data_IF_086993949362
#
_entry.id   IF_086993949362
#
_cell.length_a   1.000
_cell.length_b   1.000
_cell.length_c   1.000
_cell.angle_alpha   90.00
_cell.angle_beta   90.00
_cell.angle_gamma   90.00
#
_symmetry.space_group_name_H-M   'P 1'
#
loop_
_entity.id
_entity.type
_entity.pdbx_description
1 polymer ?
#
# COMPACT_ATOMS: atom_id res chain seq x y z
N UNK A 1 -4.82 16.11 11.06
CA UNK A 1 -3.67 15.25 11.53
C UNK A 1 -2.87 16.35 12.33
N UNK A 2 -2.45 15.85 13.41
CA UNK A 2 -1.76 17.43 14.78
C UNK A 2 -2.02 16.81 15.98
N UNK A 3 -2.78 15.88 16.37
CA UNK A 3 -3.08 16.12 17.71
C UNK A 3 -2.13 14.61 18.62
N UNK A 4 -2.32 14.82 20.00
CA UNK A 4 -1.72 13.49 20.56
C UNK A 4 -2.66 12.27 20.43
N UNK A 5 -2.28 11.24 20.00
CA UNK A 5 -2.86 10.11 20.42
C UNK A 5 -3.15 9.75 21.28
N UNK A 6 -4.05 8.94 21.54
CA UNK A 6 -4.41 7.98 23.10
C UNK A 6 -3.29 7.27 23.29
N UNK A 7 -3.08 6.46 24.54
CA UNK A 7 -2.16 5.66 24.88
C UNK A 7 -2.37 4.33 24.16
N UNK A 8 -3.69 4.11 24.50
CA UNK A 8 -4.40 3.25 23.72
C UNK A 8 -4.18 2.90 21.99
N UNK A 9 -4.25 4.12 21.63
CA UNK A 9 -4.05 3.76 20.58
C UNK A 9 -2.49 3.16 19.92
N UNK A 10 -1.81 4.24 20.41
CA UNK A 10 -0.38 3.87 20.36
C UNK A 10 0.08 2.82 21.23
N UNK A 11 -0.44 1.85 21.98
CA UNK A 11 -0.20 0.42 22.17
C UNK A 11 -0.84 -0.80 20.95
N UNK A 12 -1.72 -0.52 20.66
CA UNK A 12 -2.46 -1.34 19.70
C UNK A 12 -1.86 -0.72 18.24
N UNK A 13 -1.42 -0.03 17.98
CA UNK A 13 -0.86 0.63 17.07
C UNK A 13 0.54 -0.17 16.66
N UNK A 14 1.49 -0.35 17.68
CA UNK A 14 2.66 -0.68 17.89
C UNK A 14 2.77 -2.21 18.15
N UNK A 15 1.74 -2.94 18.58
CA UNK A 15 1.38 -4.26 18.67
C UNK A 15 1.09 -4.80 17.32
N UNK A 16 0.16 -4.58 16.83
CA UNK A 16 -0.57 -4.79 15.54
C UNK A 16 0.97 -4.48 14.15
N UNK A 17 1.24 -3.33 14.31
CA UNK A 17 2.95 -3.81 13.16
C UNK A 17 3.46 -4.81 13.82
N UNK A 18 4.20 -4.80 14.93
CA UNK A 18 4.83 -6.13 15.48
C UNK A 18 4.14 -7.77 14.83
N UNK A 19 2.83 -7.89 15.13
CA UNK A 19 1.78 -9.07 14.31
C UNK A 19 2.04 -8.88 12.96
N UNK A 20 2.19 -7.92 12.30
CA UNK A 20 2.22 -8.09 10.96
C UNK A 20 3.23 -8.51 10.18
N UNK A 21 4.24 -7.88 11.11
CA UNK A 21 5.83 -8.24 10.52
C UNK A 21 5.98 -9.37 10.67
N UNK A 22 5.42 -10.48 11.63
CA UNK A 22 5.65 -11.56 11.55
C UNK A 22 5.47 -12.74 10.16
N UNK A 23 6.86 -13.44 9.67
CA UNK A 23 6.32 -14.30 9.25
C UNK A 23 5.28 -15.36 8.69
N UNK A 24 4.60 -15.71 9.57
CA UNK A 24 3.70 -16.92 9.61
C UNK A 24 2.21 -15.51 9.58
N UNK A 25 2.41 -14.75 9.81
CA UNK A 25 0.79 -13.72 9.30
C UNK A 25 1.32 -13.17 7.87
N UNK A 26 2.41 -12.63 7.76
CA UNK A 26 2.56 -12.27 5.83
C UNK A 26 2.46 -13.49 5.32
N UNK A 27 2.51 -14.61 5.84
CA UNK A 27 2.32 -15.97 4.82
C UNK A 27 0.63 -16.09 4.37
N UNK A 28 -0.22 -15.39 5.11
CA UNK A 28 -1.89 -15.24 5.15
C UNK A 28 -2.56 -14.49 4.15
N UNK A 29 -1.50 -13.85 3.37
CA UNK A 29 -1.47 -12.87 2.57
C UNK A 29 -2.16 -13.94 1.14
N UNK A 30 -3.33 -14.15 0.21
CA UNK A 30 -3.50 -14.77 -0.65
C UNK A 30 -2.94 -14.28 -1.98
N UNK A 31 -2.21 -15.26 -2.99
CA UNK A 31 -1.76 -14.88 -3.75
C UNK A 31 -2.16 -14.11 -4.95
N UNK A 32 -3.28 -14.63 -5.04
CA UNK A 32 -4.05 -14.19 -6.32
C UNK A 32 -4.55 -12.60 -5.97
N UNK A 33 -4.41 -12.36 -4.76
CA UNK A 33 -4.74 -10.98 -4.45
C UNK A 33 -3.78 -9.83 -4.89
N UNK A 34 -4.28 -9.02 -6.00
CA UNK A 34 -3.75 -8.01 -6.68
C UNK A 34 -3.52 -6.72 -5.39
N UNK A 35 -2.52 -6.58 -5.40
CA UNK A 35 -1.71 -5.48 -4.61
C UNK A 35 -1.21 -4.07 -5.50
N UNK A 36 -2.04 -3.07 -4.92
CA UNK A 36 -1.53 -1.95 -5.27
C UNK A 36 -0.92 -0.94 -4.05
N UNK A 37 0.54 -0.55 -4.06
CA UNK A 37 1.11 -0.14 -3.05
C UNK A 37 1.82 1.43 -3.50
N UNK A 38 1.29 2.55 -3.09
CA UNK A 38 1.58 4.04 -3.53
C UNK A 38 2.34 4.76 -2.48
N UNK A 39 3.33 5.76 -2.28
CA UNK A 39 3.61 6.37 -1.70
C UNK A 39 4.46 7.74 -1.82
N UNK A 40 5.00 8.30 -1.36
CA UNK A 40 5.80 9.69 -1.86
C UNK A 40 7.19 9.16 -1.66
N UNK A 41 8.24 9.52 -2.43
CA UNK A 41 9.61 9.47 -2.64
C UNK A 41 10.31 10.35 -1.85
N UNK A 42 9.59 11.18 -1.11
CA UNK A 42 10.35 12.17 -0.15
C UNK A 42 9.10 11.83 1.81
N UNK A 43 8.60 10.32 1.63
CA UNK A 43 8.14 10.70 2.78
C UNK A 43 9.38 9.46 3.99
N UNK A 44 9.75 10.09 4.67
CA UNK A 44 10.72 10.23 6.02
C UNK A 44 9.97 8.80 6.76
N UNK A 45 8.55 8.63 6.79
CA UNK A 45 7.90 7.13 7.47
C UNK A 45 8.48 6.16 6.81
N UNK A 46 8.20 6.13 4.91
CA UNK A 46 8.81 5.03 4.38
C UNK A 46 10.14 5.26 3.69
N UNK A 47 11.01 5.46 4.98
CA UNK A 47 12.43 5.90 4.55
C UNK A 47 12.59 6.86 3.27
N UNK A 48 12.16 7.82 2.68
CA UNK A 48 12.11 8.18 1.65
C UNK A 48 12.30 7.18 0.68
N UNK A 49 10.69 6.06 0.05
CA UNK A 49 10.74 4.88 -1.08
C UNK A 49 11.70 4.07 -0.05
N UNK A 50 12.72 4.11 0.23
CA UNK A 50 13.51 2.83 0.86
C UNK A 50 12.61 1.47 1.64
N UNK A 51 11.26 1.82 2.72
CA UNK A 51 10.96 1.08 2.82
C UNK A 51 9.81 0.62 2.55
N UNK A 52 8.81 1.45 1.01
CA UNK A 52 8.40 0.19 -0.13
C UNK A 52 8.86 -0.08 -0.56
N UNK A 53 10.15 0.18 -1.32
CA UNK A 53 10.74 -0.75 -2.34
C UNK A 53 11.03 -2.18 -1.61
N UNK A 54 11.29 -2.23 0.21
CA UNK A 54 11.71 -3.23 0.58
C UNK A 54 10.27 -3.88 0.59
N UNK A 55 9.14 -3.82 1.27
CA UNK A 55 7.83 -4.13 1.47
C UNK A 55 7.35 -4.57 0.12
N UNK A 56 7.45 -4.35 -1.41
CA UNK A 56 7.22 -4.78 -2.76
C UNK A 56 8.22 -6.06 -2.87
N UNK A 57 9.31 -5.80 -2.45
CA UNK A 57 10.58 -7.20 -2.40
C UNK A 57 9.85 -8.24 -1.85
N UNK A 58 9.65 -8.11 -0.62
CA UNK A 58 9.00 -9.37 0.26
C UNK A 58 7.68 -9.72 0.07
N UNK A 59 6.83 -8.62 -0.81
CA UNK A 59 5.58 -9.52 -1.15
C UNK A 59 5.61 -10.18 -2.60
N UNK A 60 7.02 -9.57 -3.93
CA UNK A 60 7.62 -10.65 -4.73
C UNK A 60 8.12 -12.17 -4.08
N UNK A 61 8.97 -11.90 -3.32
CA UNK A 61 9.36 -13.28 -2.62
C UNK A 61 8.09 -13.99 -2.02
N UNK A 62 7.09 -13.52 -1.68
CA UNK A 62 6.09 -14.38 -1.13
C UNK A 62 5.19 -14.57 -1.87
N UNK A 63 5.09 -14.90 -3.65
CA UNK A 63 4.88 -14.89 -4.44
C UNK A 63 3.46 -14.13 -4.86
N UNK A 64 3.49 -13.18 -4.21
CA UNK A 64 2.33 -12.27 -5.17
C UNK A 64 2.31 -11.79 -6.54
N UNK A 65 1.30 -12.49 -7.13
CA UNK A 65 1.24 -12.45 -8.57
C UNK A 65 0.63 -11.26 -9.31
N UNK A 66 0.27 -10.37 -8.66
CA UNK A 66 -0.21 -8.93 -9.51
C UNK A 66 -0.17 -7.92 -7.85
N UNK A 67 1.41 -7.33 -8.67
CA UNK A 67 1.88 -6.28 -7.62
C UNK A 67 2.73 -5.15 -8.14
N UNK A 68 1.58 -4.04 -8.40
CA UNK A 68 1.96 -3.00 -8.77
C UNK A 68 2.54 -1.88 -7.76
N UNK A 69 3.17 -1.02 -7.89
CA UNK A 69 3.80 0.01 -7.10
C UNK A 69 4.31 1.41 -8.02
N UNK A 70 3.80 2.54 -7.04
CA UNK A 70 4.42 3.88 -7.55
C UNK A 70 4.99 4.78 -6.49
N UNK A 71 6.13 5.59 -6.83
CA UNK A 71 6.79 6.62 -5.76
C UNK A 71 6.58 7.63 -6.68
N UNK A 72 5.93 8.57 -5.93
CA UNK A 72 5.76 10.27 -6.75
C UNK A 72 6.71 10.76 -5.99
N UNK A 73 7.91 11.25 -7.23
CA UNK A 73 9.02 12.09 -6.79
C UNK A 73 9.54 12.80 -5.64
N UNK A 74 7.98 13.94 -5.56
CA UNK A 74 8.39 15.18 -4.62
C UNK A 74 6.77 14.72 -3.74
N UNK A 75 6.26 13.58 -3.68
CA UNK A 75 5.31 13.67 -2.82
C UNK A 75 5.97 12.80 -1.45
N UNK A 76 5.26 13.03 -0.14
CA UNK A 76 5.39 12.92 1.10
C UNK A 76 3.91 11.80 1.39
N UNK A 77 3.52 11.72 2.60
CA UNK A 77 3.40 11.33 3.71
C UNK A 77 1.83 10.82 2.99
N UNK A 78 1.14 11.84 2.70
CA UNK A 78 -0.31 11.65 3.06
C UNK A 78 -0.76 11.96 0.90
N UNK A 79 -0.32 10.79 1.19
CA UNK A 79 -0.06 11.47 -1.35
C UNK A 79 -1.56 11.56 -1.66
N UNK A 80 -3.35 11.22 -1.20
CA UNK A 80 -4.41 11.29 -1.44
C UNK A 80 -4.75 13.35 -1.19
N UNK A 81 -3.81 13.53 -0.22
CA UNK A 81 -3.94 15.36 0.14
C UNK A 81 -2.58 15.74 -0.04
N UNK A 82 -1.66 15.17 -1.11
CA UNK A 82 -0.98 16.36 -1.55
C UNK A 82 -0.77 16.95 -3.15
N UNK A 83 -0.40 18.15 -2.84
CA UNK A 83 -0.34 18.80 -4.17
C UNK A 83 -0.80 18.01 -5.93
N UNK A 84 -0.27 17.04 -5.89
CA UNK A 84 -0.32 15.97 -6.92
C UNK A 84 -1.26 15.03 -6.88
N UNK A 85 -3.11 15.49 -5.75
CA UNK A 85 -3.97 14.56 -5.41
C UNK A 85 -4.19 13.89 -6.28
N UNK A 86 -4.56 14.67 -7.49
CA UNK A 86 -5.31 14.75 -8.61
C UNK A 86 -4.69 13.27 -9.53
N UNK A 87 -3.52 13.54 -9.90
CA UNK A 87 -2.67 12.21 -10.68
C UNK A 87 -2.66 11.41 -9.33
N UNK A 88 -2.87 11.39 -8.67
CA UNK A 88 -2.73 10.26 -7.12
C UNK A 88 -4.38 9.45 -7.79
N UNK A 89 -4.98 10.23 -7.56
CA UNK A 89 -6.32 9.30 -7.40
C UNK A 89 -6.53 9.00 -9.03
N UNK A 90 -6.59 9.50 -10.27
CA UNK A 90 -6.66 9.34 -11.45
C UNK A 90 -5.84 7.56 -11.70
N UNK A 91 -4.59 7.38 -11.11
CA UNK A 91 -3.98 6.29 -10.94
C UNK A 91 -4.36 4.82 -10.31
N UNK A 92 -5.13 5.58 -9.09
CA UNK A 92 -5.30 4.69 -8.30
C UNK A 92 -6.80 4.03 -8.96
N UNK A 93 -7.61 5.27 -9.46
CA UNK A 93 -8.79 4.93 -10.56
C UNK A 93 -8.61 3.83 -11.55
N UNK A 94 -7.96 3.97 -12.32
CA UNK A 94 -7.44 3.33 -13.67
C UNK A 94 -6.71 1.85 -12.89
N UNK A 95 -6.25 1.91 -11.92
CA UNK A 95 -5.54 0.67 -11.41
C UNK A 95 -6.80 0.18 -10.43
N UNK A 96 -7.70 0.34 -10.06
CA UNK A 96 -9.24 0.30 -9.62
C UNK A 96 -9.73 -0.69 -10.80
N UNK A 97 -10.15 -0.01 -12.13
CA UNK A 97 -10.81 -0.18 -13.03
C UNK A 97 -10.54 -1.21 -13.50
N UNK A 98 -9.16 -1.50 -13.98
CA UNK A 98 -8.50 -2.69 -14.56
C UNK A 98 -8.78 -4.10 -13.67
N UNK A 99 -8.80 -3.92 -12.54
CA UNK A 99 -9.27 -5.11 -11.67
C UNK A 99 -11.02 -4.96 -10.89
N UNK A 100 -11.16 -4.52 -11.61
CA UNK A 100 -12.98 -4.50 -10.76
C UNK A 100 -13.59 -4.79 -11.79
N UNK A 101 -13.52 -4.16 -13.05
CA UNK A 101 -13.98 -4.29 -14.75
C UNK A 101 -14.18 -5.56 -15.30
N UNK A 102 -12.77 -5.66 -15.13
CA UNK A 102 -12.84 -7.54 -15.55
C UNK A 102 -13.18 -8.45 -15.29
N UNK A 103 -13.56 -8.56 -14.31
CA UNK A 103 -14.34 -9.07 -13.11
C UNK A 103 -16.06 -9.46 -13.38
N UNK A 104 -16.76 -8.34 -14.37
CA UNK A 104 -18.00 -8.50 -14.54
C UNK A 104 -17.71 -8.94 -15.76
N UNK A 105 -16.84 -9.09 -17.16
CA UNK A 105 -17.11 -9.56 -18.15
C UNK A 105 -16.48 -11.05 -17.92
N UNK A 106 -16.26 -11.47 -17.01
CA UNK A 106 -15.68 -13.14 -16.64
C UNK A 106 -16.85 -13.73 -15.72
N UNK A 107 -17.71 -12.99 -15.44
CA UNK A 107 -18.83 -13.38 -14.53
C UNK A 107 -20.11 -13.48 -15.41
N UNK A 108 -19.96 -13.14 -16.28
CA UNK A 108 -21.23 -12.82 -17.64
C UNK A 108 -21.06 -14.12 -19.23
N UNK A 109 -19.49 -14.36 -18.90
CA UNK A 109 -19.76 -15.60 -19.99
C UNK A 109 -19.46 -17.19 -19.30
#
# INVERSE_FOLDING_TARGET
CGGISSVGLYYDLFRGLKETYKKKNRKKTPRELPIYIFSGAKDPVGMNGKGVRRLVRSYRQLGIKDLTYKLYPDGRHEMLNEINRDEVTTDLLQWLERHTIATEMALNL
#
